data_IF_806879822866
#
_entry.id   IF_806879822866
#
_cell.length_a   1.000
_cell.length_b   1.000
_cell.length_c   1.000
_cell.angle_alpha   90.00
_cell.angle_beta   90.00
_cell.angle_gamma   90.00
#
_symmetry.space_group_name_H-M   'P 1'
#
loop_
_entity.id
_entity.type
_entity.pdbx_description
1 polymer ?
#
# COMPACT_ATOMS: atom_id res chain seq x y z
N UNK A 1 -21.94 0.85 -3.88
CA UNK A 1 -21.93 -1.42 -3.47
C UNK A 1 -20.47 -1.14 -3.51
N UNK A 2 -19.57 -2.26 -3.37
CA UNK A 2 -18.93 -2.97 -3.38
C UNK A 2 -18.60 -3.60 -4.60
N UNK A 3 -17.96 -4.12 -5.66
CA UNK A 3 -18.41 -4.62 -6.57
C UNK A 3 -17.06 -5.92 -6.35
N UNK A 4 -16.76 -6.83 -7.26
CA UNK A 4 -15.75 -7.58 -7.16
C UNK A 4 -14.27 -7.29 -7.10
N UNK A 5 -14.05 -6.37 -7.91
CA UNK A 5 -12.66 -5.60 -7.94
C UNK A 5 -12.28 -5.29 -6.60
N UNK A 6 -13.40 -4.47 -5.73
CA UNK A 6 -13.02 -3.67 -4.31
C UNK A 6 -13.26 -4.87 -3.68
N UNK A 7 -13.44 -5.65 -3.51
CA UNK A 7 -13.84 -7.38 -2.51
C UNK A 7 -12.05 -7.96 -2.45
N UNK A 8 -11.54 -8.17 -3.73
CA UNK A 8 -10.14 -8.24 -4.38
C UNK A 8 -9.05 -7.57 -3.44
N UNK A 9 -9.58 -6.10 -3.56
CA UNK A 9 -8.77 -5.05 -3.01
C UNK A 9 -8.73 -5.22 -1.64
N UNK A 10 -9.91 -5.61 -0.97
CA UNK A 10 -9.62 -5.54 0.66
C UNK A 10 -9.26 -7.41 1.01
N UNK A 11 -9.34 -7.74 0.22
CA UNK A 11 -8.30 -9.65 0.34
C UNK A 11 -6.93 -9.37 0.16
N UNK A 12 -6.62 -8.49 -1.17
CA UNK A 12 -5.06 -8.38 -0.99
C UNK A 12 -4.63 -7.14 0.26
N UNK A 13 -5.61 -6.35 0.80
CA UNK A 13 -5.01 -5.17 1.79
C UNK A 13 -4.66 -6.13 3.14
N UNK A 14 -5.49 -6.96 3.11
CA UNK A 14 -5.37 -8.32 4.44
C UNK A 14 -4.85 -8.94 4.43
N UNK A 15 -4.33 -9.53 3.55
CA UNK A 15 -2.81 -10.30 3.12
C UNK A 15 -2.00 -9.89 3.34
N UNK A 16 -1.63 -8.51 2.67
CA UNK A 16 -0.39 -7.47 2.74
C UNK A 16 -0.61 -6.87 4.50
N UNK A 17 -1.48 -7.19 4.51
CA UNK A 17 -1.73 -6.54 6.29
C UNK A 17 -1.04 -7.61 7.17
N UNK A 18 -1.94 -8.87 6.96
CA UNK A 18 -1.32 -10.00 7.61
C UNK A 18 0.00 -10.74 7.61
N UNK A 19 0.55 -10.69 5.93
CA UNK A 19 2.06 -10.57 5.81
C UNK A 19 3.47 -9.92 7.04
N UNK A 20 2.86 -8.56 6.87
CA UNK A 20 3.76 -7.38 7.64
C UNK A 20 3.04 -7.47 9.25
N UNK A 21 1.87 -7.83 9.61
CA UNK A 21 1.76 -7.97 11.30
C UNK A 21 2.57 -9.45 11.74
N UNK A 22 2.66 -10.46 11.06
CA UNK A 22 3.46 -11.46 11.12
C UNK A 22 5.23 -11.42 10.92
N UNK A 23 5.61 -11.10 10.10
CA UNK A 23 7.00 -10.43 10.10
C UNK A 23 7.57 -9.22 11.12
N UNK A 24 6.80 -8.46 11.70
CA UNK A 24 6.90 -7.24 12.79
C UNK A 24 7.00 -8.40 14.02
N UNK A 25 6.07 -8.97 14.25
CA UNK A 25 6.15 -10.00 15.50
C UNK A 25 7.37 -10.64 15.54
N UNK A 26 7.86 -11.53 14.02
CA UNK A 26 8.76 -12.34 14.42
C UNK A 26 9.98 -11.73 14.40
N UNK A 27 10.47 -10.36 13.69
CA UNK A 27 10.97 -9.64 14.02
C UNK A 27 11.37 -9.12 15.41
N UNK A 28 10.67 -9.01 16.41
CA UNK A 28 10.88 -8.34 17.92
C UNK A 28 10.43 -9.38 18.67
N UNK A 29 10.23 -10.34 18.18
CA UNK A 29 10.52 -11.96 19.29
C UNK A 29 12.08 -12.31 18.86
N UNK A 30 12.45 -12.59 17.94
CA UNK A 30 13.62 -12.62 17.08
C UNK A 30 14.57 -12.30 17.92
N UNK A 31 14.39 -11.15 18.99
CA UNK A 31 15.51 -10.26 19.35
C UNK A 31 15.53 -11.23 20.98
N UNK A 32 14.62 -11.87 21.61
CA UNK A 32 14.84 -12.25 22.58
C UNK A 32 14.43 -13.75 22.63
N UNK A 33 14.01 -15.01 21.83
CA UNK A 33 14.09 -15.98 21.80
C UNK A 33 13.93 -16.09 20.00
N UNK A 34 14.64 -17.42 20.06
CA UNK A 34 14.84 -18.24 18.59
C UNK A 34 13.67 -18.33 17.89
N UNK A 35 13.12 -18.70 16.64
CA UNK A 35 12.32 -18.23 15.83
C UNK A 35 12.06 -19.69 15.79
N UNK A 36 11.05 -20.32 16.70
CA UNK A 36 10.11 -21.92 16.76
C UNK A 36 8.96 -21.98 16.33
N UNK A 37 8.71 -22.91 15.87
CA UNK A 37 7.38 -22.75 14.71
C UNK A 37 6.16 -22.78 15.97
N UNK A 38 6.30 -23.07 17.44
CA UNK A 38 5.47 -22.52 18.42
C UNK A 38 5.45 -20.96 18.46
N UNK A 39 6.62 -20.41 18.34
CA UNK A 39 6.43 -18.65 18.31
C UNK A 39 5.56 -18.36 16.76
N UNK A 40 5.67 -18.76 16.12
CA UNK A 40 4.94 -18.35 14.86
C UNK A 40 3.68 -18.71 14.58
N UNK A 41 3.01 -19.86 15.48
CA UNK A 41 2.15 -20.71 15.59
C UNK A 41 1.05 -19.21 16.75
N UNK A 42 1.96 -19.23 17.87
CA UNK A 42 1.29 -18.77 19.12
C UNK A 42 1.29 -16.97 18.79
N UNK A 43 2.30 -16.36 17.97
CA UNK A 43 2.31 -15.01 17.84
C UNK A 43 2.68 -14.51 16.55
N UNK A 44 2.83 -15.31 15.92
CA UNK A 44 2.62 -14.78 14.26
C UNK A 44 1.34 -14.71 13.68
N UNK A 45 0.83 -16.14 14.09
CA UNK A 45 -0.84 -16.27 13.79
C UNK A 45 -1.64 -15.00 13.92
N UNK A 46 -1.58 -14.77 15.28
CA UNK A 46 -2.56 -13.48 16.10
C UNK A 46 -2.25 -12.34 15.17
N UNK A 47 -0.71 -12.28 14.97
CA UNK A 47 0.05 -10.88 14.71
C UNK A 47 -0.62 -10.77 13.31
N UNK A 48 -0.71 -11.67 12.65
CA UNK A 48 -1.24 -11.76 11.40
C UNK A 48 -2.96 -11.93 11.34
N UNK A 49 -3.56 -11.96 11.77
CA UNK A 49 -4.90 -11.49 12.18
C UNK A 49 -5.13 -10.28 12.47
N UNK A 50 -4.50 -9.85 13.33
CA UNK A 50 -4.31 -8.35 13.70
C UNK A 50 -3.70 -6.98 12.25
N UNK A 51 -2.84 -7.70 11.74
CA UNK A 51 -2.32 -7.01 10.42
C UNK A 51 -3.58 -6.94 9.70
N UNK A 52 -3.61 -8.10 9.32
CA UNK A 52 -4.91 -8.32 8.24
C UNK A 52 -6.13 -7.23 8.68
N UNK A 53 -6.70 -7.46 9.66
CA UNK A 53 -7.46 -6.19 10.44
C UNK A 53 -6.82 -4.97 10.18
N UNK A 54 -6.07 -4.50 10.19
CA UNK A 54 -5.83 -2.96 10.25
C UNK A 54 -5.03 -2.96 8.67
N UNK A 55 -4.98 -3.67 7.73
CA UNK A 55 -4.85 -3.60 6.43
C UNK A 55 -6.00 -3.46 5.82
N UNK A 56 -7.18 -4.40 6.18
CA UNK A 56 -8.76 -4.04 5.98
C UNK A 56 -9.01 -2.19 6.33
N UNK A 57 -9.15 -2.32 7.72
CA UNK A 57 -9.56 -0.89 8.29
C UNK A 57 -8.86 0.63 7.73
N UNK A 58 -7.64 0.51 7.24
CA UNK A 58 -7.21 1.56 6.37
C UNK A 58 -7.31 1.92 4.97
N UNK A 59 -7.49 0.09 4.37
CA UNK A 59 -8.09 0.44 2.73
C UNK A 59 -9.85 1.01 2.89
N UNK A 60 -10.50 0.50 4.13
CA UNK A 60 -11.98 0.83 4.18
C UNK A 60 -11.76 2.57 4.67
N UNK A 61 -10.86 3.06 5.70
CA UNK A 61 -10.84 4.47 5.55
C UNK A 61 -10.84 5.47 4.88
N UNK A 62 -9.35 4.83 3.71
CA UNK A 62 -8.97 5.27 3.04
C UNK A 62 -10.12 5.87 1.91
N UNK A 63 -11.25 4.91 1.60
CA UNK A 63 -12.05 4.97 0.48
C UNK A 63 -13.35 5.69 1.08
N UNK A 64 -13.20 6.07 2.75
CA UNK A 64 -14.57 7.11 3.36
C UNK A 64 -13.55 8.46 3.57
N UNK A 65 -12.27 8.48 3.62
CA UNK A 65 -12.21 9.87 3.11
C UNK A 65 -12.02 10.68 1.63
N UNK A 66 -11.67 9.76 0.94
CA UNK A 66 -12.21 10.11 -0.68
C UNK A 66 -13.29 10.02 -1.24
N UNK A 67 -14.22 10.55 0.00
CA UNK A 67 -15.66 10.25 -0.74
C UNK A 67 -16.64 9.08 -0.87
N UNK A 68 -15.85 7.77 -1.20
CA UNK A 68 -16.69 6.70 -1.06
C UNK A 68 -16.00 5.61 -1.82
N UNK A 69 -16.11 4.43 -2.26
CA UNK A 69 -15.09 3.34 -3.05
C UNK A 69 -15.23 3.65 -4.85
N UNK A 70 -16.68 4.33 -4.73
CA UNK A 70 -17.47 4.59 -6.32
C UNK A 70 -16.08 5.70 -6.77
N UNK A 71 -15.92 6.97 -6.39
CA UNK A 71 -15.46 8.01 -6.18
C UNK A 71 -14.09 7.73 -6.13
N UNK A 72 -13.33 6.79 -5.45
CA UNK A 72 -11.28 6.12 -5.71
C UNK A 72 -11.60 5.57 -6.99
N UNK A 73 -12.78 5.20 -7.42
CA UNK A 73 -12.49 3.74 -8.68
C UNK A 73 -12.43 4.76 -9.54
N UNK A 74 -13.74 5.77 -10.11
CA UNK A 74 -14.11 6.45 -10.44
C UNK A 74 -12.62 7.38 -11.01
N UNK A 75 -12.24 8.02 -10.29
CA UNK A 75 -10.65 8.98 -10.52
C UNK A 75 -9.80 7.77 -10.76
N UNK A 76 -9.32 6.78 -10.25
CA UNK A 76 -8.64 5.47 -10.67
C UNK A 76 -8.83 5.10 -12.29
N UNK A 77 -9.73 4.96 -12.90
CA UNK A 77 -10.63 4.96 -14.38
C UNK A 77 -10.21 6.29 -14.91
N UNK A 78 -10.14 7.34 -14.91
CA UNK A 78 -10.11 8.19 -15.53
C UNK A 78 -8.51 8.62 -15.52
N UNK A 79 -7.75 8.27 -14.84
CA UNK A 79 -6.12 8.33 -14.49
C UNK A 79 -5.71 6.72 -15.91
N UNK A 80 -6.38 5.82 -15.15
CA UNK A 80 -6.16 4.90 -16.49
C UNK A 80 -6.41 4.70 -17.95
N UNK A 81 -7.72 5.68 -18.21
CA UNK A 81 -8.20 5.86 -19.69
C UNK A 81 -7.16 7.35 -20.08
N UNK A 82 -6.91 8.18 -18.85
CA UNK A 82 -6.05 9.11 -19.91
C UNK A 82 -6.92 10.50 -19.53
N UNK A 83 -7.87 10.34 -19.14
CA UNK A 83 -9.00 11.36 -19.41
C UNK A 83 -10.19 11.25 -18.33
N UNK A 84 -10.90 12.79 -18.02
CA UNK A 84 -11.90 12.67 -17.44
C UNK A 84 -13.12 12.96 -18.35
N UNK A 85 -14.40 12.05 -18.39
CA UNK A 85 -15.35 12.62 -18.90
C UNK A 85 -16.05 14.43 -19.04
N UNK A 86 -16.09 14.81 -20.29
CA UNK A 86 -16.66 16.41 -20.31
C UNK A 86 -17.63 16.46 -19.06
N UNK A 87 -18.52 15.46 -19.14
CA UNK A 87 -19.86 15.59 -18.42
C UNK A 87 -19.69 15.74 -16.72
N UNK A 88 -18.14 15.86 -16.46
CA UNK A 88 -18.16 15.36 -14.75
C UNK A 88 -17.44 17.16 -14.78
N UNK A 89 -18.19 18.02 -13.44
CA UNK A 89 -18.12 19.35 -13.11
C UNK A 89 -16.73 19.45 -12.77
N UNK A 90 -15.55 20.86 -12.64
CA UNK A 90 -14.53 21.03 -11.74
C UNK A 90 -14.22 20.76 -10.63
N UNK A 91 -15.56 21.36 -9.75
CA UNK A 91 -15.54 20.93 -8.41
C UNK A 91 -15.62 19.56 -8.09
N UNK A 92 -15.72 18.64 -8.91
CA UNK A 92 -15.81 17.21 -8.36
C UNK A 92 -14.23 16.16 -8.83
N UNK A 93 -13.91 16.60 -10.04
CA UNK A 93 -12.73 16.30 -10.37
C UNK A 93 -11.93 16.90 -10.04
N UNK A 94 -11.41 18.12 -9.91
CA UNK A 94 -9.98 18.23 -9.41
C UNK A 94 -10.08 18.18 -7.79
N UNK A 95 -10.70 17.75 -7.33
CA UNK A 95 -10.36 17.07 -5.80
C UNK A 95 -9.87 15.60 -5.33
N UNK A 96 -10.33 15.05 -6.32
CA UNK A 96 -10.02 13.38 -6.66
C UNK A 96 -8.94 13.62 -7.73
N UNK A 97 -8.48 14.24 -8.26
CA UNK A 97 -7.44 13.86 -8.75
C UNK A 97 -6.22 14.24 -8.60
N UNK A 98 -6.22 15.76 -7.37
CA UNK A 98 -5.15 16.41 -6.67
C UNK A 98 -5.02 14.65 -5.40
N UNK A 99 -6.42 13.98 -4.45
CA UNK A 99 -6.01 13.31 -3.75
C UNK A 99 -5.50 12.05 -4.21
N UNK A 100 -5.63 11.89 -5.61
CA UNK A 100 -4.57 10.31 -6.01
C UNK A 100 -3.17 11.38 -6.57
N UNK A 101 -3.05 12.31 -6.82
CA UNK A 101 -1.83 12.92 -6.58
C UNK A 101 -0.79 13.30 -5.39
N UNK A 102 -2.10 13.27 -4.71
CA UNK A 102 -0.80 13.41 -3.40
C UNK A 102 -0.60 12.05 -2.54
N UNK A 103 -0.85 10.69 -3.54
CA UNK A 103 -0.29 9.63 -3.19
C UNK A 103 1.09 9.58 -3.58
N UNK A 104 1.46 10.26 -4.38
CA UNK A 104 2.79 10.32 -4.85
C UNK A 104 3.95 10.44 -3.40
N UNK A 105 3.58 11.07 -2.58
CA UNK A 105 4.23 10.66 -1.26
C UNK A 105 4.53 9.26 0.01
N UNK A 106 2.85 9.08 -0.69
CA UNK A 106 2.66 7.87 -0.07
C UNK A 106 3.65 6.22 -0.45
N UNK A 107 3.74 6.84 -1.77
CA UNK A 107 4.57 6.02 -2.94
C UNK A 107 6.10 5.95 -2.67
N UNK A 108 6.47 7.15 -2.27
CA UNK A 108 8.08 7.27 -1.75
C UNK A 108 8.16 6.99 0.03
N UNK A 109 7.01 7.19 0.42
CA UNK A 109 7.37 6.68 1.96
C UNK A 109 7.49 5.40 1.97
N UNK A 110 6.97 4.39 0.98
CA UNK A 110 7.16 2.95 0.99
C UNK A 110 8.27 2.09 0.59
N UNK A 111 8.73 3.32 -0.41
CA UNK A 111 9.99 3.18 -1.12
C UNK A 111 11.33 3.08 0.07
N UNK A 112 11.19 4.33 0.89
CA UNK A 112 11.95 4.73 1.57
C UNK A 112 12.51 3.77 2.51
N UNK A 113 10.73 3.87 3.11
CA UNK A 113 10.79 2.20 4.21
C UNK A 113 10.96 1.00 3.99
N UNK A 114 10.85 0.89 2.50
CA UNK A 114 11.54 -0.84 2.50
C UNK A 114 12.97 -0.59 2.37
N UNK A 115 13.77 0.45 1.66
CA UNK A 115 15.35 0.38 1.27
C UNK A 115 15.78 0.32 3.12
N UNK A 116 15.34 1.17 3.60
CA UNK A 116 15.78 1.38 5.42
C UNK A 116 15.76 0.10 5.96
N UNK A 117 14.39 -0.77 5.92
CA UNK A 117 14.15 -2.32 6.38
C UNK A 117 14.85 -3.29 5.47
N UNK A 118 15.39 -3.18 4.28
CA UNK A 118 16.53 -3.78 4.06
C UNK A 118 17.53 -3.77 4.27
N UNK A 119 18.08 -3.09 4.56
CA UNK A 119 19.03 -2.48 5.50
C UNK A 119 19.25 -2.68 6.57
N UNK A 120 18.40 -2.56 7.68
CA UNK A 120 18.04 -3.29 8.92
C UNK A 120 17.92 -4.88 8.89
N UNK A 121 16.88 -4.68 8.19
CA UNK A 121 17.21 -6.82 7.78
C UNK A 121 18.51 -7.60 7.25
N UNK A 122 18.98 -6.79 6.71
CA UNK A 122 20.19 -7.04 6.74
C UNK A 122 21.81 -7.30 7.76
N UNK A 123 21.71 -5.67 8.62
CA UNK A 123 22.67 -5.98 9.59
C UNK A 123 22.16 -6.34 10.71
N UNK A 124 21.07 -7.14 10.42
CA UNK A 124 20.84 -8.16 11.74
C UNK A 124 21.05 -9.68 11.33
N UNK A 125 21.05 -9.93 9.99
CA UNK A 125 21.16 -11.38 8.98
C UNK A 125 21.74 -12.56 10.22
N UNK A 126 23.14 -11.73 11.29
CA UNK A 126 24.03 -13.03 11.56
C UNK A 126 23.06 -13.52 13.27
N UNK A 127 21.84 -12.55 13.47
CA UNK A 127 20.88 -12.86 14.82
C UNK A 127 20.14 -14.08 14.04
N UNK A 128 19.50 -13.76 12.60
CA UNK A 128 17.90 -14.22 12.30
C UNK A 128 18.27 -15.20 11.69
N UNK A 129 19.31 -15.20 10.92
CA UNK A 129 19.91 -16.67 9.66
C UNK A 129 19.30 -16.34 8.97
N UNK A 130 19.96 -17.02 8.03
CA UNK A 130 19.74 -16.56 6.37
C UNK A 130 18.31 -16.68 5.59
N UNK A 131 17.57 -17.92 6.15
CA UNK A 131 16.28 -17.99 5.36
C UNK A 131 15.27 -16.79 5.99
N UNK A 132 15.24 -16.31 7.61
CA UNK A 132 14.30 -15.19 7.19
C UNK A 132 14.90 -13.80 7.07
N UNK A 133 16.16 -13.72 6.96
CA UNK A 133 16.48 -12.51 6.60
C UNK A 133 16.34 -12.47 5.13
N UNK A 134 16.28 -13.33 4.53
CA UNK A 134 16.09 -13.54 2.70
C UNK A 134 14.21 -13.32 2.83
N UNK A 135 13.79 -13.64 3.36
CA UNK A 135 11.96 -13.55 3.45
C UNK A 135 11.79 -11.75 3.96
N UNK A 136 12.45 -11.95 4.65
CA UNK A 136 12.59 -10.41 5.07
C UNK A 136 13.10 -8.93 4.35
N UNK A 137 13.94 -9.71 3.48
CA UNK A 137 14.37 -8.46 2.42
C UNK A 137 14.05 -8.99 1.41
N UNK A 138 12.92 -9.86 1.07
CA UNK A 138 11.78 -10.07 -0.13
C UNK A 138 10.83 -8.87 -0.20
N UNK A 139 9.82 -9.15 1.32
CA UNK A 139 8.96 -8.33 1.37
C UNK A 139 9.34 -7.30 0.80
N UNK A 140 10.45 -6.59 1.76
CA UNK A 140 10.40 -5.03 1.63
C UNK A 140 10.89 -4.75 0.27
N UNK A 141 11.76 -5.73 -0.56
CA UNK A 141 11.53 -5.43 -2.08
C UNK A 141 10.48 -5.51 -2.85
N UNK A 142 9.55 -6.30 -2.41
CA UNK A 142 7.47 -6.21 -3.10
C UNK A 142 7.18 -5.01 -2.73
N UNK A 143 7.24 -4.23 -1.28
CA UNK A 143 6.35 -3.06 -0.70
C UNK A 143 7.44 -2.04 -1.29
N UNK A 144 8.49 -1.73 -1.41
CA UNK A 144 9.50 -0.55 -2.31
C UNK A 144 8.73 -1.21 -4.13
N UNK A 145 9.24 -1.89 -4.41
CA UNK A 145 8.31 -1.77 -6.16
C UNK A 145 6.93 -1.83 -6.37
N UNK A 146 6.09 -2.33 -5.62
CA UNK A 146 4.85 -1.88 -5.80
C UNK A 146 4.92 -0.24 -5.02
N UNK A 147 6.07 0.60 -4.39
CA UNK A 147 5.73 2.15 -4.11
C UNK A 147 6.04 2.47 -5.60
N UNK A 148 6.83 2.15 -6.11
CA UNK A 148 8.11 2.86 -7.09
C UNK A 148 7.14 2.33 -8.56
N UNK A 149 6.64 1.30 -8.37
CA UNK A 149 6.46 0.91 -10.05
C UNK A 149 4.82 1.39 -10.00
N UNK A 150 4.07 1.48 -9.20
CA UNK A 150 2.47 0.92 -9.25
C UNK A 150 1.74 2.57 -8.23
N UNK A 151 2.29 2.58 -7.42
CA UNK A 151 1.88 4.03 -7.25
C UNK A 151 2.46 5.72 -7.49
N UNK A 152 4.04 5.44 -7.21
CA UNK A 152 4.37 6.72 -7.91
C UNK A 152 3.63 6.71 -9.59
N UNK A 153 4.07 6.35 -10.44
CA UNK A 153 3.62 6.28 -11.38
C UNK A 153 2.03 6.78 -11.79
N UNK A 154 1.18 5.99 -11.19
CA UNK A 154 -0.06 6.47 -11.02
C UNK A 154 -0.77 8.38 -10.68
N UNK A 155 0.02 8.10 -9.35
CA UNK A 155 -0.09 9.56 -9.05
C UNK A 155 0.66 10.53 -9.82
N UNK A 156 2.06 10.22 -10.42
CA UNK A 156 1.97 11.36 -11.52
C UNK A 156 1.42 11.35 -12.99
N UNK A 157 0.73 10.32 -13.35
CA UNK A 157 -0.38 10.47 -14.06
C UNK A 157 -1.54 11.20 -13.67
N UNK A 158 -2.19 11.16 -12.97
CA UNK A 158 -3.21 12.02 -11.76
C UNK A 158 -2.56 13.32 -11.88
N UNK A 159 -1.70 13.72 -11.93
CA UNK A 159 -0.76 14.75 -11.78
C UNK A 159 -0.66 15.30 -12.89
N UNK A 160 -0.44 14.61 -13.80
CA UNK A 160 -0.05 15.18 -15.61
C UNK A 160 -1.78 15.43 -15.88
N UNK A 161 -2.91 14.61 -15.87
CA UNK A 161 -3.96 14.76 -16.15
C UNK A 161 -4.63 15.84 -15.58
N UNK A 162 -4.33 16.16 -14.48
CA UNK A 162 -4.71 17.74 -14.21
C UNK A 162 -4.05 18.83 -14.43
N UNK A 163 -3.00 18.73 -14.77
CA UNK A 163 -2.52 20.13 -15.49
C UNK A 163 -2.79 20.33 -16.50
N UNK A 164 -3.04 19.28 -17.38
CA UNK A 164 -3.36 19.45 -19.15
C UNK A 164 -4.95 19.58 -18.80
N UNK A 165 -6.24 19.44 -18.12
CA UNK A 165 -7.12 19.94 -17.74
C UNK A 165 -7.65 20.90 -17.80
N UNK A 166 -6.93 21.28 -16.64
CA UNK A 166 -6.63 22.67 -15.99
C UNK A 166 -6.34 24.27 -17.03
N UNK A 167 -5.58 23.54 -18.18
CA UNK A 167 -4.85 24.09 -18.92
C UNK A 167 -5.62 24.51 -20.15
N UNK A 168 -6.71 23.48 -19.97
CA UNK A 168 -7.58 23.44 -21.02
C UNK A 168 -8.63 24.64 -21.14
N UNK A 169 -9.07 24.86 -19.60
CA UNK A 169 -10.09 25.54 -19.05
C UNK A 169 -9.80 26.68 -19.02
N UNK A 170 -8.63 27.37 -19.42
CA UNK A 170 -7.85 29.03 -19.16
C UNK A 170 -7.82 29.31 -20.29
#
# INVERSE_FOLDING_TARGET
MIDEAGRLRLIGAGVAGAAFGVVLVVLVLSSWTPATTTVLVVAGVPAGAAGAAVGVLTTMRSWRLDGGYEHSVEAQRWVADGRVPADVPADVWIPMLQAQADREGAGWGKVLLGVLWIAMSWSMRDQHGPLVTTMLIALWVGLALWGGVVVIPRARAARALLRDRVAALS
#
